data_IF_461383004594
#
_entry.id   IF_461383004594
#
_cell.length_a   1.000
_cell.length_b   1.000
_cell.length_c   1.000
_cell.angle_alpha   90.00
_cell.angle_beta   90.00
_cell.angle_gamma   90.00
#
_symmetry.space_group_name_H-M   'P 1'
#
loop_
_entity.id
_entity.type
_entity.pdbx_description
1 polymer ?
#
# COMPACT_ATOMS: atom_id res chain seq x y z
N UNK A 1 -15.20 -8.61 -60.13
CA UNK A 1 -14.61 -9.69 -58.97
C UNK A 1 -13.75 -9.58 -58.71
N UNK A 2 -12.26 -9.87 -59.08
CA UNK A 2 -10.90 -10.05 -58.23
C UNK A 2 -10.52 -8.81 -57.71
N UNK A 3 -11.11 -7.31 -58.25
CA UNK A 3 -10.85 -5.88 -57.45
C UNK A 3 -11.83 -5.75 -56.07
N UNK A 4 -13.10 -6.70 -56.18
CA UNK A 4 -13.82 -6.02 -54.86
C UNK A 4 -13.57 -7.27 -53.98
N UNK A 5 -13.35 -8.78 -54.55
CA UNK A 5 -12.12 -9.34 -53.29
C UNK A 5 -11.29 -9.10 -52.46
N UNK A 6 -10.20 -8.25 -53.41
CA UNK A 6 -9.43 -7.59 -52.61
C UNK A 6 -9.78 -6.40 -51.83
N UNK A 7 -10.58 -5.47 -51.90
CA UNK A 7 -11.22 -4.80 -51.41
C UNK A 7 -12.16 -5.00 -49.78
N UNK A 8 -12.11 -6.09 -50.28
CA UNK A 8 -12.73 -6.56 -48.78
C UNK A 8 -11.97 -6.82 -47.67
N UNK A 9 -11.02 -7.86 -48.53
CA UNK A 9 -9.65 -8.60 -47.93
C UNK A 9 -9.29 -7.15 -47.13
N UNK A 10 -8.80 -6.14 -47.48
CA UNK A 10 -8.41 -5.09 -47.16
C UNK A 10 -9.18 -4.58 -46.14
N UNK A 11 -9.96 -4.36 -46.33
CA UNK A 11 -11.48 -3.75 -45.20
C UNK A 11 -11.14 -4.58 -43.43
N UNK A 12 -11.37 -6.11 -43.87
CA UNK A 12 -11.44 -6.72 -43.01
C UNK A 12 -10.35 -6.92 -42.42
N UNK A 13 -9.12 -7.03 -42.88
CA UNK A 13 -7.87 -6.61 -42.35
C UNK A 13 -7.30 -5.15 -41.60
N UNK A 14 -7.85 -4.31 -42.17
CA UNK A 14 -8.13 -3.19 -41.39
C UNK A 14 -8.38 -2.91 -40.45
N UNK A 15 -9.58 -3.60 -40.17
CA UNK A 15 -10.97 -3.98 -39.30
C UNK A 15 -10.05 -5.25 -37.82
N UNK A 16 -9.40 -5.88 -38.59
CA UNK A 16 -8.33 -6.91 -37.65
C UNK A 16 -7.00 -6.06 -36.99
N UNK A 17 -6.29 -5.97 -37.70
CA UNK A 17 -5.16 -5.22 -37.14
C UNK A 17 -5.18 -4.05 -36.07
N UNK A 18 -5.92 -3.04 -35.71
CA UNK A 18 -6.61 -2.74 -34.73
C UNK A 18 -6.85 -3.73 -33.50
N UNK A 19 -7.09 -4.66 -33.49
CA UNK A 19 -7.85 -5.34 -32.27
C UNK A 19 -6.75 -6.02 -32.07
N UNK A 20 -5.48 -6.49 -32.59
CA UNK A 20 -4.26 -6.87 -32.18
C UNK A 20 -3.33 -5.81 -31.76
N UNK A 21 -3.15 -4.67 -32.52
CA UNK A 21 -2.17 -3.69 -32.21
C UNK A 21 -2.82 -2.45 -31.44
N UNK A 22 -3.84 -2.29 -31.63
CA UNK A 22 -5.20 -1.11 -30.74
C UNK A 22 -4.91 -1.34 -29.05
N UNK A 23 -5.27 -0.14 -29.16
CA UNK A 23 -5.46 0.51 -27.28
C UNK A 23 -5.68 -1.00 -26.36
N UNK A 24 -6.32 -1.53 -26.61
CA UNK A 24 -6.27 -2.99 -25.78
C UNK A 24 -5.91 -4.19 -26.15
N UNK A 25 -4.65 -4.22 -27.14
CA UNK A 25 -4.01 -5.63 -28.00
C UNK A 25 -3.25 -5.75 -26.49
N UNK A 26 -2.99 -7.13 -27.08
CA UNK A 26 -2.39 -8.09 -25.80
C UNK A 26 -0.81 -7.43 -26.00
N UNK A 27 0.38 -6.69 -26.31
CA UNK A 27 1.28 -6.28 -26.42
C UNK A 27 1.21 -4.92 -25.23
N UNK A 28 -0.27 -4.32 -24.92
CA UNK A 28 -0.17 -3.86 -24.26
C UNK A 28 -0.65 -3.92 -22.75
N UNK A 29 -1.29 -5.51 -22.87
CA UNK A 29 -1.75 -6.13 -21.62
C UNK A 29 -0.62 -6.49 -21.05
N UNK A 30 0.29 -7.13 -21.47
CA UNK A 30 1.83 -7.34 -21.03
C UNK A 30 2.57 -6.69 -20.11
N UNK A 31 2.44 -5.55 -21.08
CA UNK A 31 3.29 -4.42 -20.39
C UNK A 31 2.58 -3.42 -19.35
N UNK A 32 1.42 -3.36 -18.98
CA UNK A 32 0.94 -2.80 -18.11
C UNK A 32 0.69 -4.26 -16.90
N UNK A 33 0.61 -5.65 -17.08
CA UNK A 33 0.70 -6.20 -16.42
C UNK A 33 2.07 -6.67 -15.33
N UNK A 34 3.35 -6.29 -16.50
CA UNK A 34 4.82 -6.04 -16.27
C UNK A 34 4.54 -4.54 -15.19
N UNK A 35 4.22 -4.05 -15.78
CA UNK A 35 4.45 -2.26 -14.41
C UNK A 35 3.64 -2.52 -12.91
N UNK A 36 2.69 -3.50 -13.23
CA UNK A 36 1.38 -3.85 -12.25
C UNK A 36 2.33 -5.06 -11.11
N UNK A 37 3.07 -5.76 -11.76
CA UNK A 37 3.97 -6.62 -11.07
C UNK A 37 4.96 -6.20 -9.91
N UNK A 38 5.77 -5.04 -10.85
CA UNK A 38 6.57 -4.03 -10.26
C UNK A 38 6.15 -3.60 -9.21
N UNK A 39 4.92 -2.51 -9.54
CA UNK A 39 4.12 -1.82 -8.39
C UNK A 39 4.03 -2.85 -7.13
N UNK A 40 3.45 -3.61 -7.17
CA UNK A 40 3.07 -5.15 -6.47
C UNK A 40 4.24 -5.43 -5.09
N UNK A 41 5.09 -5.20 -6.28
CA UNK A 41 6.67 -5.58 -5.57
C UNK A 41 7.09 -4.61 -4.41
N UNK A 42 6.88 -3.31 -4.86
CA UNK A 42 7.37 -2.51 -4.27
C UNK A 42 6.76 -2.30 -3.01
N UNK A 43 5.23 -2.19 -3.19
CA UNK A 43 4.11 -2.08 -1.67
C UNK A 43 4.56 -3.31 -0.98
N UNK A 44 4.60 -4.60 -1.17
CA UNK A 44 4.73 -5.19 -0.41
C UNK A 44 6.45 -5.21 0.33
N UNK A 45 7.05 -4.49 0.25
CA UNK A 45 8.17 -4.29 0.64
C UNK A 45 8.17 -2.78 1.91
N UNK A 46 7.03 -2.22 1.18
CA UNK A 46 6.55 -0.86 1.89
C UNK A 46 5.96 -1.11 3.25
N UNK A 47 4.77 -2.43 2.91
CA UNK A 47 4.34 -2.40 3.79
C UNK A 47 4.79 -3.27 4.94
N UNK A 48 5.86 -4.10 4.37
CA UNK A 48 6.31 -4.74 5.66
C UNK A 48 7.56 -3.93 6.25
N UNK A 49 7.90 -2.99 6.04
CA UNK A 49 8.50 -1.82 6.44
C UNK A 49 8.01 -1.28 7.59
N UNK A 50 6.36 -0.97 7.20
CA UNK A 50 5.33 0.17 8.05
C UNK A 50 5.20 -1.24 9.52
N UNK A 51 5.15 -2.03 8.87
CA UNK A 51 4.73 -3.01 9.96
C UNK A 51 5.71 -3.04 10.81
N UNK A 52 7.32 -3.03 10.51
CA UNK A 52 8.50 -3.24 11.52
C UNK A 52 8.46 -1.99 12.14
N UNK A 53 8.21 -0.82 11.50
CA UNK A 53 7.92 0.72 12.19
C UNK A 53 6.63 1.16 13.14
N UNK A 54 5.71 0.08 12.77
CA UNK A 54 4.77 0.42 13.66
C UNK A 54 4.45 -0.49 14.99
N UNK A 55 5.59 -1.22 14.82
CA UNK A 55 5.90 -2.93 16.05
C UNK A 55 6.63 -1.61 16.62
N UNK A 56 7.63 -0.65 16.44
CA UNK A 56 8.70 -0.27 17.08
C UNK A 56 8.22 0.55 17.53
N UNK A 57 7.59 2.01 16.76
CA UNK A 57 6.35 2.76 17.66
C UNK A 57 5.65 2.05 19.02
N UNK A 58 4.97 1.10 18.84
CA UNK A 58 3.97 0.54 19.66
C UNK A 58 5.01 -0.31 21.43
N UNK A 59 6.04 -0.73 20.56
CA UNK A 59 6.95 -0.49 21.77
C UNK A 59 7.58 0.54 22.17
N UNK A 60 7.99 1.70 21.94
CA UNK A 60 8.39 2.68 22.21
C UNK A 60 7.36 3.20 23.41
N UNK A 61 6.19 3.91 22.89
CA UNK A 61 4.84 3.80 23.94
C UNK A 61 5.22 2.98 24.88
N UNK A 62 4.77 1.92 24.98
CA UNK A 62 4.20 1.26 25.80
C UNK A 62 5.67 0.97 26.37
N UNK A 63 6.85 0.96 26.67
CA UNK A 63 8.23 1.16 27.48
C UNK A 63 8.30 2.59 27.86
N UNK A 64 7.46 3.23 27.54
CA UNK A 64 7.56 4.98 28.20
C UNK A 64 6.24 4.96 28.94
N UNK A 65 5.40 4.38 29.10
CA UNK A 65 3.94 3.99 29.90
C UNK A 65 4.55 3.42 31.06
N UNK A 66 5.30 2.20 31.27
CA UNK A 66 5.33 1.80 32.03
C UNK A 66 6.83 2.50 32.69
N UNK A 67 7.46 2.85 32.13
CA UNK A 67 8.41 3.86 33.05
C UNK A 67 7.80 4.86 33.78
N UNK A 68 6.72 5.65 32.95
CA UNK A 68 6.06 6.63 33.69
C UNK A 68 4.98 6.49 34.46
N UNK A 69 4.35 5.06 34.67
CA UNK A 69 4.06 4.51 35.77
C UNK A 69 4.76 4.10 37.00
N UNK A 70 5.75 3.32 36.48
CA UNK A 70 7.07 3.29 37.17
C UNK A 70 7.30 4.85 38.35
N UNK A 71 7.50 5.75 37.90
CA UNK A 71 7.55 7.18 37.95
C UNK A 71 6.71 7.90 38.98
N UNK A 72 5.36 7.42 38.56
CA UNK A 72 4.26 7.87 39.79
C UNK A 72 3.92 7.08 40.50
N UNK A 73 4.15 5.65 40.90
CA UNK A 73 3.41 4.89 41.82
C UNK A 73 4.76 5.04 42.85
N UNK A 74 6.18 4.98 42.26
CA UNK A 74 7.31 5.12 43.38
C UNK A 74 8.01 6.46 44.04
N UNK A 75 8.08 7.20 42.71
CA UNK A 75 8.60 8.35 42.83
C UNK A 75 7.73 9.93 43.43
N UNK A 76 6.06 9.36 43.08
CA UNK A 76 5.02 10.39 43.30
C UNK A 76 5.76 11.11 42.36
N UNK A 77 5.89 11.17 41.45
CA UNK A 77 6.06 12.77 40.16
C UNK A 77 5.02 12.54 39.59
N UNK A 78 4.20 14.27 39.52
CA UNK A 78 3.40 14.60 38.73
C UNK A 78 3.71 15.87 37.81
N UNK A 79 2.93 16.06 36.39
CA UNK A 79 3.37 16.62 35.59
C UNK A 79 2.92 18.28 36.15
N UNK A 80 3.87 19.34 36.09
CA UNK A 80 3.52 20.65 37.25
C UNK A 80 2.30 21.29 36.35
N UNK A 81 1.43 20.35 35.59
CA UNK A 81 -0.01 21.24 35.15
C UNK A 81 -0.95 20.14 35.45
N UNK A 82 -0.57 18.73 35.97
CA UNK A 82 -1.80 17.83 36.09
C UNK A 82 -2.40 17.77 37.27
N UNK A 83 -3.64 17.47 37.62
CA UNK A 83 -4.61 17.10 38.51
C UNK A 83 -4.68 15.35 38.68
N UNK A 84 -3.80 15.02 39.72
CA UNK A 84 -3.83 13.14 39.72
C UNK A 84 -4.76 12.97 41.01
N UNK A 85 -5.28 11.84 40.68
CA UNK A 85 -6.16 11.31 41.38
C UNK A 85 -5.92 10.04 41.72
N UNK A 86 -5.60 9.71 43.23
CA UNK A 86 -5.34 8.04 43.74
C UNK A 86 -6.29 8.15 44.13
N UNK A 87 -6.57 7.13 44.25
CA UNK A 87 -8.12 6.18 45.10
C UNK A 87 -7.44 5.09 45.32
N UNK A 88 -7.65 5.60 46.83
CA UNK A 88 -6.96 4.62 47.40
C UNK A 88 -8.46 4.07 48.30
N UNK A 89 -8.32 2.64 47.81
CA UNK A 89 -9.61 1.93 48.27
C UNK A 89 -9.00 0.97 49.86
N UNK A 90 -10.11 1.26 50.53
CA UNK A 90 -10.14 0.68 51.78
C UNK A 90 -9.43 -0.58 51.76
#
# INVERSE_FOLDING_TARGET
MKLLAAALAALILAIQYPLWLGKGGWLRVWEVERQLAAQRARNAQLEARNGVLAAEVKDLKQGLEAIEERARYELGMVRHDEVFFQYADK
#
